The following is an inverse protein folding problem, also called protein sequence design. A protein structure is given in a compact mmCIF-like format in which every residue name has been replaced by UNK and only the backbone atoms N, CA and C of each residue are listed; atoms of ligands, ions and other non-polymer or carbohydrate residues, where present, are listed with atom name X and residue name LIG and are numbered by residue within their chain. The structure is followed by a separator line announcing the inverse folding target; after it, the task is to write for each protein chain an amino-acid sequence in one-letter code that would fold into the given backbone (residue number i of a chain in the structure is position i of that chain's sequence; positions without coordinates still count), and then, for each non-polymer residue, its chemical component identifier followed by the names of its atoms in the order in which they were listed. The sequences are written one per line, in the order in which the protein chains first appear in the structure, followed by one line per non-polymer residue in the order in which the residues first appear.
data_IF_634344731586
#
_entry.id   IF_634344731586
#
_cell.length_a   1.000
_cell.length_b   1.000
_cell.length_c   1.000
_cell.angle_alpha   90.00
_cell.angle_beta   90.00
_cell.angle_gamma   90.00
#
_symmetry.space_group_name_H-M   'P 1'
#
loop_
_entity.id
_entity.type
_entity.pdbx_description
1 polymer ?
#
# COMPACT_ATOMS: atom_id res chain seq x y z
N UNK A 1 -27.24 -15.43 8.81
CA UNK A 1 -26.57 -14.07 8.58
C UNK A 1 -25.72 -13.90 7.34
N UNK A 2 -25.43 -13.35 7.04
CA UNK A 2 -24.88 -12.55 5.91
C UNK A 2 -23.96 -12.12 6.55
N UNK A 3 -22.61 -13.08 6.06
CA UNK A 3 -20.66 -12.30 6.34
C UNK A 3 -20.76 -10.99 5.82
N UNK A 4 -21.18 -10.03 6.48
CA UNK A 4 -20.61 -8.82 5.86
C UNK A 4 -19.39 -8.45 5.95
N UNK A 5 -18.15 -9.41 6.61
CA UNK A 5 -16.87 -9.23 5.77
C UNK A 5 -16.83 -9.68 4.39
N UNK A 6 -17.46 -10.60 3.76
CA UNK A 6 -17.22 -11.32 2.54
C UNK A 6 -17.85 -10.19 1.70
N UNK A 7 -19.26 -9.43 2.44
CA UNK A 7 -19.50 -8.45 1.65
C UNK A 7 -18.72 -7.19 1.32
N UNK A 8 -17.77 -7.06 2.18
CA UNK A 8 -17.21 -5.53 1.74
C UNK A 8 -16.11 -6.05 1.15
N UNK A 9 -15.78 -7.58 1.30
CA UNK A 9 -14.34 -7.96 0.86
C UNK A 9 -14.41 -7.75 -0.87
N UNK A 10 -15.35 -8.34 -1.16
CA UNK A 10 -16.00 -8.36 -2.55
C UNK A 10 -16.70 -6.95 -3.09
N UNK A 11 -16.57 -5.71 -2.55
CA UNK A 11 -16.14 -4.24 -3.05
C UNK A 11 -15.08 -4.48 -4.08
N UNK A 12 -14.89 -4.30 -4.97
CA UNK A 12 -13.91 -3.40 -6.26
C UNK A 12 -13.86 -2.08 -5.67
N UNK A 13 -12.67 -2.10 -5.06
CA UNK A 13 -11.43 -0.40 -4.74
C UNK A 13 -10.81 0.08 -5.52
N UNK A 14 -10.69 -1.00 -6.75
CA UNK A 14 -9.16 -0.37 -7.56
C UNK A 14 -9.49 1.26 -7.94
N UNK A 15 -10.05 1.60 -8.65
CA UNK A 15 -11.46 2.66 -9.18
C UNK A 15 -11.09 4.07 -8.13
N UNK A 16 -10.92 3.86 -6.91
CA UNK A 16 -10.97 4.32 -5.95
C UNK A 16 -9.59 4.85 -5.31
N UNK A 17 -8.49 4.18 -5.50
CA UNK A 17 -7.52 4.44 -4.66
C UNK A 17 -6.30 4.94 -5.31
N UNK A 18 -6.27 6.52 -4.19
CA UNK A 18 -5.35 7.17 -4.24
C UNK A 18 -3.77 6.69 -4.29
N UNK A 19 -2.92 6.76 -5.15
CA UNK A 19 -1.22 6.58 -5.05
C UNK A 19 -1.32 8.14 -4.79
N UNK A 20 -0.39 8.54 -3.62
CA UNK A 20 0.54 9.66 -3.53
C UNK A 20 1.60 9.45 -2.50
N UNK A 21 2.66 9.41 -3.51
CA UNK A 21 3.91 9.44 -2.56
C UNK A 21 4.31 8.10 -2.73
N UNK A 22 3.55 7.14 -3.38
CA UNK A 22 3.81 5.79 -2.97
C UNK A 22 3.01 4.60 -2.45
N UNK A 23 2.16 5.50 -1.43
CA UNK A 23 0.97 5.34 -0.73
C UNK A 23 -0.14 5.45 -1.55
N UNK A 24 -0.77 4.43 -0.51
CA UNK A 24 -2.15 3.94 -1.57
C UNK A 24 -3.31 4.95 -0.47
N UNK A 25 -4.40 5.37 -0.71
CA UNK A 25 -5.15 5.85 0.25
C UNK A 25 -6.50 5.60 0.10
N UNK A 26 -7.75 5.35 0.65
CA UNK A 26 -8.95 5.18 0.50
C UNK A 26 -9.65 6.29 1.17
N UNK A 27 -9.75 7.27 0.92
CA UNK A 27 -10.01 8.73 1.27
C UNK A 27 -11.77 8.73 1.62
N UNK A 28 -12.67 7.55 0.53
CA UNK A 28 -13.88 7.81 0.53
C UNK A 28 -14.30 6.52 1.01
N UNK A 29 -13.37 5.46 1.69
CA UNK A 29 -13.63 4.05 2.79
C UNK A 29 -14.58 4.31 3.72
N UNK A 30 -14.54 5.49 4.76
CA UNK A 30 -15.66 5.55 5.93
C UNK A 30 -17.15 5.76 4.98
N UNK A 31 -17.22 6.96 3.72
CA UNK A 31 -18.63 6.71 3.38
C UNK A 31 -18.96 5.78 2.58
N UNK A 32 -18.09 4.85 1.76
CA UNK A 32 -18.47 3.49 1.88
C UNK A 32 -18.74 2.50 2.38
N UNK A 33 -18.42 2.77 3.47
CA UNK A 33 -18.77 1.46 4.83
C UNK A 33 -20.11 2.28 5.23
N UNK A 34 -20.32 2.99 5.54
CA UNK A 34 -21.44 4.11 5.87
C UNK A 34 -22.73 3.86 5.14
N UNK A 35 -22.73 3.59 3.82
CA UNK A 35 -23.90 3.50 2.74
C UNK A 35 -23.82 1.72 3.13
N UNK A 36 -23.13 1.08 3.12
CA UNK A 36 -23.49 -0.28 3.31
C UNK A 36 -23.66 -0.57 4.43
N UNK A 37 -22.90 0.24 6.19
CA UNK A 37 -23.04 -0.49 7.66
C UNK A 37 -23.62 1.23 8.18
N UNK A 38 -24.78 1.49 8.32
CA UNK A 38 -24.95 2.95 8.57
C UNK A 38 -24.61 3.23 10.20
N UNK A 39 -24.99 1.80 10.58
CA UNK A 39 -24.76 1.73 12.23
C UNK A 39 -22.90 1.69 12.43
N UNK A 40 -22.23 1.49 11.54
CA UNK A 40 -20.54 2.04 11.82
C UNK A 40 -20.19 3.00 12.72
N UNK A 41 -19.17 2.91 13.68
CA UNK A 41 -18.45 4.43 14.73
C UNK A 41 -17.19 3.95 14.53
N UNK A 42 -16.40 4.70 14.70
CA UNK A 42 -15.45 4.81 14.85
C UNK A 42 -14.50 5.03 16.15
N UNK A 43 -13.79 5.10 16.79
CA UNK A 43 -13.28 5.59 18.03
C UNK A 43 -11.40 5.95 17.88
N UNK A 44 -11.38 7.23 18.65
CA UNK A 44 -9.41 7.95 18.59
C UNK A 44 -9.56 7.65 19.84
N UNK A 45 -8.92 6.53 20.14
CA UNK A 45 -8.54 6.44 21.48
C UNK A 45 -7.24 7.49 21.84
N UNK A 46 -7.23 7.57 22.87
CA UNK A 46 -6.70 8.91 23.93
C UNK A 46 -5.33 8.19 24.79
N UNK A 47 -4.40 8.95 25.01
CA UNK A 47 -3.58 8.23 26.20
C UNK A 47 -4.20 8.61 27.73
N UNK A 48 -3.31 8.99 28.97
CA UNK A 48 -3.62 9.10 30.22
C UNK A 48 -3.95 10.84 30.13
N UNK A 49 -3.11 11.36 29.12
CA UNK A 49 -3.25 12.70 29.71
C UNK A 49 -4.58 13.64 28.67
N UNK A 50 -5.12 12.60 28.19
CA UNK A 50 -5.82 12.62 26.75
C UNK A 50 -5.54 13.50 25.23
N UNK A 51 -4.46 12.68 25.18
CA UNK A 51 -3.95 13.20 23.85
C UNK A 51 -4.27 12.23 23.06
N UNK A 52 -4.69 12.25 21.78
CA UNK A 52 -4.71 11.70 20.39
C UNK A 52 -3.76 10.45 19.96
N UNK A 53 -2.83 10.38 20.60
CA UNK A 53 -1.60 9.79 20.44
C UNK A 53 -0.65 8.78 21.44
N UNK A 54 0.37 8.26 21.46
CA UNK A 54 0.95 7.54 22.77
C UNK A 54 2.45 7.21 21.73
N UNK A 55 2.62 7.93 23.42
CA UNK A 55 4.58 7.79 22.80
C UNK A 55 5.56 6.96 23.80
N UNK A 56 6.20 6.15 23.36
CA UNK A 56 7.56 5.77 24.11
C UNK A 56 8.51 6.38 24.36
N UNK A 57 8.93 7.68 24.13
CA UNK A 57 9.75 8.37 24.68
C UNK A 57 10.46 9.07 23.62
N UNK A 58 10.67 8.33 22.37
CA UNK A 58 11.34 8.15 21.26
C UNK A 58 10.25 8.77 20.64
N UNK A 59 9.43 7.93 20.00
CA UNK A 59 8.47 8.21 19.08
C UNK A 59 6.94 8.25 19.52
N UNK A 60 6.21 8.07 18.27
CA UNK A 60 4.57 8.32 19.00
C UNK A 60 3.95 7.20 17.70
N UNK A 61 3.19 7.07 18.18
CA UNK A 61 1.66 6.48 17.53
C UNK A 61 0.09 6.88 17.64
N UNK A 62 -0.73 6.30 16.81
CA UNK A 62 -2.17 6.41 17.03
C UNK A 62 -2.52 5.37 17.00
N UNK A 63 -4.17 4.87 18.09
CA UNK A 63 -4.86 3.93 17.95
C UNK A 63 -5.91 4.23 17.89
N UNK A 64 -6.70 3.22 16.92
CA UNK A 64 -8.58 3.78 16.43
C UNK A 64 -8.16 2.59 16.62
N UNK A 65 -9.77 2.48 16.12
CA UNK A 65 -10.90 1.66 15.82
C UNK A 65 -11.99 1.90 14.94
N UNK A 66 -12.68 0.89 14.57
CA UNK A 66 -13.99 0.92 14.16
C UNK A 66 -14.75 -0.44 13.96
N UNK A 67 -16.11 0.07 14.46
CA UNK A 67 -16.63 -0.34 14.96
C UNK A 67 -17.96 -1.02 14.12
N UNK A 68 -18.70 -2.21 13.49
CA UNK A 68 -19.78 -2.71 12.36
C UNK A 68 -20.10 -4.11 13.23
N UNK A 69 -21.37 -3.56 13.50
CA UNK A 69 -22.40 -5.19 14.02
C UNK A 69 -21.88 -5.54 15.58
N UNK A 70 -21.84 -4.45 16.16
CA UNK A 70 -20.94 -4.41 17.72
C UNK A 70 -19.44 -5.20 17.44
N UNK A 71 -19.04 -5.52 16.45
CA UNK A 71 -17.34 -6.19 16.17
C UNK A 71 -16.64 -4.99 16.23
N UNK A 72 -15.53 -4.66 16.94
CA UNK A 72 -14.26 -3.81 17.00
C UNK A 72 -13.15 -4.16 16.48
N UNK A 73 -12.61 -3.38 15.14
CA UNK A 73 -11.49 -3.56 14.86
C UNK A 73 -10.28 -2.26 14.91
N UNK A 74 -9.48 -2.82 15.73
CA UNK A 74 -8.01 -1.69 16.14
C UNK A 74 -7.31 -1.63 15.59
N UNK A 75 -6.41 -0.31 15.04
CA UNK A 75 -5.63 -0.44 14.98
C UNK A 75 -4.40 0.60 15.18
N UNK A 76 -3.30 -0.30 14.66
CA UNK A 76 -2.27 0.92 15.40
C UNK A 76 -1.25 1.15 14.29
N UNK A 77 -0.82 2.79 14.36
CA UNK A 77 -0.36 3.34 13.20
C UNK A 77 0.82 4.37 13.63
N UNK A 78 2.43 4.30 13.69
CA UNK A 78 3.45 5.11 13.95
C UNK A 78 2.85 6.28 13.09
N UNK A 79 3.43 7.83 14.16
CA UNK A 79 3.46 8.65 13.48
C UNK A 79 4.67 8.78 12.16
N UNK A 80 4.59 9.27 11.02
CA UNK A 80 5.44 8.61 9.97
C UNK A 80 5.98 10.14 8.93
N UNK A 81 7.20 9.91 8.78
CA UNK A 81 7.21 10.70 7.80
C UNK A 81 6.80 10.46 6.25
N UNK A 82 6.95 11.06 4.80
CA UNK A 82 6.91 11.07 3.44
C UNK A 82 7.51 9.56 3.35
N UNK A 83 8.40 8.59 3.92
CA UNK A 83 9.41 7.92 3.77
C UNK A 83 9.17 6.74 4.73
N UNK A 84 8.26 6.77 5.25
CA UNK A 84 7.12 5.84 6.35
C UNK A 84 8.64 5.59 7.66
N UNK A 85 9.11 6.33 7.27
CA UNK A 85 10.05 6.76 8.95
C UNK A 85 9.57 6.95 10.16
N UNK A 86 9.29 6.87 11.22
CA UNK A 86 8.92 7.14 12.08
C UNK A 86 9.48 8.43 12.61
N UNK A 87 8.58 9.97 13.16
CA UNK A 87 9.36 11.15 13.19
C UNK A 87 9.51 10.97 15.03
N UNK A 88 10.76 11.22 15.27
CA UNK A 88 11.34 11.68 16.64
C UNK A 88 10.33 12.58 17.37
N UNK A 89 10.05 12.12 18.39
CA UNK A 89 8.72 12.60 19.33
C UNK A 89 8.50 14.00 18.73
N UNK A 90 9.94 14.70 19.43
CA UNK A 90 10.27 15.93 19.61
C UNK A 90 9.72 16.73 18.24
N UNK A 91 9.61 16.52 17.08
CA UNK A 91 9.44 16.57 15.51
C UNK A 91 8.13 16.29 15.04
N UNK A 92 7.32 15.75 16.07
CA UNK A 92 5.82 15.47 15.67
C UNK A 92 4.99 17.02 15.84
N UNK A 93 4.39 16.91 14.85
CA UNK A 93 3.17 18.41 14.63
C UNK A 93 2.17 17.65 14.94
N UNK A 94 0.44 18.22 15.59
CA UNK A 94 -0.71 18.01 15.52
C UNK A 94 -1.38 17.44 13.94
N UNK A 95 -0.52 17.94 13.11
CA UNK A 95 -0.53 17.46 11.32
C UNK A 95 -0.61 16.38 11.27
N UNK A 96 1.13 15.98 11.72
CA UNK A 96 1.36 14.41 11.81
C UNK A 96 0.40 13.48 11.88
N UNK A 97 0.10 14.00 13.46
CA UNK A 97 -1.06 13.18 14.19
C UNK A 97 -1.68 13.05 13.34
N UNK A 98 -2.87 14.00 12.94
CA UNK A 98 -4.05 13.76 12.35
C UNK A 98 -4.23 13.13 10.95
N UNK A 99 -2.88 13.36 10.15
CA UNK A 99 -2.19 12.14 9.19
C UNK A 99 -2.49 11.22 9.30
N UNK A 100 -1.38 10.80 10.09
CA UNK A 100 -1.53 9.72 11.50
C UNK A 100 -3.06 8.61 11.51
N UNK A 101 -3.94 9.48 12.27
CA UNK A 101 -5.04 9.17 12.41
C UNK A 101 -6.28 8.60 11.19
N UNK A 102 -5.79 9.38 9.98
CA UNK A 102 -6.65 9.21 9.51
C UNK A 102 -6.30 7.49 8.29
N UNK A 103 -5.54 7.49 8.24
CA UNK A 103 -4.65 6.43 7.63
C UNK A 103 -4.99 5.03 8.60
N UNK A 104 -5.00 5.52 9.58
CA UNK A 104 -5.16 4.36 10.67
C UNK A 104 -6.81 4.21 10.91
N UNK A 105 -7.49 5.21 10.60
CA UNK A 105 -9.02 4.50 10.96
C UNK A 105 -9.09 3.86 9.09
N UNK A 106 -8.54 4.22 7.76
CA UNK A 106 -8.71 3.68 7.21
C UNK A 106 -7.91 2.05 6.57
N UNK A 107 -6.96 1.60 7.32
CA UNK A 107 -6.61 0.80 7.97
C UNK A 107 -7.53 -0.34 8.80
N UNK A 108 -8.35 0.15 9.84
CA UNK A 108 -9.25 -0.51 10.57
C UNK A 108 -10.80 -0.38 9.96
N UNK A 109 -11.06 0.14 8.84
CA UNK A 109 -11.74 0.21 7.50
C UNK A 109 -11.86 -1.44 7.01
N UNK A 110 -10.50 -1.16 6.50
CA UNK A 110 -10.03 -2.24 5.79
C UNK A 110 -9.91 -3.74 6.74
N UNK A 111 -9.96 -3.85 7.84
CA UNK A 111 -9.73 -5.01 8.78
C UNK A 111 -11.07 -5.81 8.30
N UNK A 112 -12.28 -5.26 8.29
CA UNK A 112 -13.41 -5.45 8.40
C UNK A 112 -13.68 -5.74 6.49
N UNK A 113 -12.81 -5.76 5.79
CA UNK A 113 -12.87 -6.51 4.47
C UNK A 113 -13.03 -5.27 3.04
N UNK A 114 -12.99 -3.86 3.36
CA UNK A 114 -13.42 -2.88 2.40
C UNK A 114 -12.15 -2.85 2.50
N UNK A 115 -11.32 -3.24 0.93
CA UNK A 115 -10.16 -3.17 0.76
C UNK A 115 -8.88 -3.70 1.01
N UNK A 116 -8.86 -4.35 1.81
CA UNK A 116 -7.83 -5.07 2.47
C UNK A 116 -6.94 -5.77 1.53
N UNK A 117 -7.23 -5.96 0.38
CA UNK A 117 -5.97 -6.24 -0.47
C UNK A 117 -4.79 -5.43 -0.81
N UNK A 118 -5.67 -3.68 -0.82
CA UNK A 118 -4.91 -2.42 -0.75
C UNK A 118 -3.36 -2.79 -0.07
N UNK A 119 -3.57 -3.03 0.97
CA UNK A 119 -2.98 -3.20 2.27
C UNK A 119 -2.12 -4.24 2.34
N UNK A 120 -2.11 -5.46 1.79
CA UNK A 120 -1.45 -6.96 1.39
C UNK A 120 0.18 -6.44 1.35
N UNK A 121 1.00 -6.99 1.96
CA UNK A 121 2.26 -6.56 1.99
C UNK A 121 3.03 -5.51 2.60
N UNK A 122 1.92 -4.37 3.31
CA UNK A 122 2.57 -2.97 3.65
C UNK A 122 3.26 -3.22 5.14
N UNK A 123 3.02 -4.68 5.75
CA UNK A 123 2.88 -5.11 6.57
C UNK A 123 4.32 -6.12 6.94
N UNK A 124 4.79 -6.47 5.75
CA UNK A 124 5.98 -7.38 5.20
C UNK A 124 7.06 -6.36 6.16
N UNK A 125 7.93 -7.30 7.03
CA UNK A 125 9.73 -6.82 6.83
C UNK A 125 10.16 -6.33 5.63
N UNK A 126 11.17 -5.08 5.91
CA UNK A 126 11.83 -4.29 4.68
C UNK A 126 12.63 -5.51 4.05
N UNK A 127 13.11 -6.45 5.01
CA UNK A 127 13.63 -7.32 4.15
C UNK A 127 13.01 -8.68 3.09
N UNK A 128 11.62 -8.61 3.27
CA UNK A 128 10.81 -9.52 2.67
C UNK A 128 10.45 -8.39 1.85
N UNK A 129 10.58 -7.18 1.51
CA UNK A 129 10.02 -6.08 0.81
C UNK A 129 11.07 -6.35 -0.36
N UNK A 130 11.86 -6.25 0.04
CA UNK A 130 13.51 -6.39 -1.05
C UNK A 130 13.34 -7.30 -1.82
N UNK A 131 13.51 -8.85 -0.77
CA UNK A 131 13.65 -9.73 -1.67
C UNK A 131 12.68 -10.26 -2.42
N UNK A 132 11.31 -9.51 -2.40
CA UNK A 132 10.29 -9.53 -3.80
C UNK A 132 10.54 -8.32 -4.72
N UNK A 133 11.32 -7.36 -4.59
CA UNK A 133 11.85 -6.80 -5.68
C UNK A 133 13.18 -7.07 -6.18
N UNK A 134 14.10 -8.46 -5.64
CA UNK A 134 15.17 -8.57 -5.69
C UNK A 134 15.27 -10.09 -6.83
N UNK A 135 13.54 -11.18 -5.96
CA UNK A 135 13.39 -12.58 -6.64
C UNK A 135 12.93 -12.53 -7.90
N UNK A 136 12.78 -11.37 -8.98
CA UNK A 136 12.44 -12.13 -10.00
C UNK A 136 13.10 -11.26 -10.98
N UNK A 137 13.83 -12.29 -11.25
CA UNK A 137 14.76 -11.96 -12.03
C UNK A 137 13.82 -11.85 -13.44
N UNK A 138 13.73 -10.97 -14.22
CA UNK A 138 12.84 -10.70 -15.21
C UNK A 138 13.38 -11.47 -16.12
N UNK A 139 12.58 -12.55 -17.02
CA UNK A 139 12.76 -13.53 -17.75
C UNK A 139 11.29 -12.46 -19.07
N UNK A 140 12.69 -12.66 -19.80
CA UNK A 140 11.64 -12.98 -21.48
C UNK A 140 10.35 -13.55 -21.40
N UNK A 141 9.63 -13.56 -21.91
CA UNK A 141 7.99 -14.02 -22.11
C UNK A 141 8.51 -15.01 -23.18
N UNK A 142 9.56 -14.92 -24.35
CA UNK A 142 9.49 -15.60 -25.54
C UNK A 142 10.80 -16.47 -25.22
N UNK A 143 12.43 -16.06 -24.97
CA UNK A 143 13.07 -17.18 -24.96
C UNK A 143 13.28 -17.62 -23.57
N UNK A 144 12.92 -17.20 -22.45
CA UNK A 144 13.09 -17.62 -21.52
C UNK A 144 14.46 -16.77 -20.42
N UNK A 145 15.15 -16.15 -21.38
CA UNK A 145 16.48 -15.51 -21.01
C UNK A 145 16.28 -14.36 -20.00
N UNK A 146 17.20 -14.53 -18.78
CA UNK A 146 16.95 -13.31 -17.99
C UNK A 146 17.29 -11.69 -18.49
N UNK A 147 16.57 -11.20 -18.07
CA UNK A 147 16.92 -9.38 -18.35
C UNK A 147 17.94 -8.72 -17.57
N UNK A 148 19.03 -8.86 -18.03
CA UNK A 148 20.21 -8.12 -17.58
C UNK A 148 20.24 -6.49 -18.13
N UNK A 149 21.57 -5.76 -17.06
CA UNK A 149 21.55 -4.62 -17.62
C UNK A 149 22.14 -4.53 -18.96
N UNK A 150 22.25 -3.43 -19.71
CA UNK A 150 22.96 -3.18 -21.03
C UNK A 150 23.01 -2.03 -20.92
N UNK A 151 24.28 -1.45 -22.60
CA UNK A 151 24.21 -0.21 -22.84
C UNK A 151 23.42 -0.46 -24.12
N UNK A 152 22.67 0.97 -23.79
CA UNK A 152 22.17 1.33 -24.61
C UNK A 152 22.60 2.49 -25.83
N UNK A 153 21.82 3.06 -26.55
CA UNK A 153 22.75 4.40 -27.41
C UNK A 153 22.59 5.31 -26.98
N UNK A 154 22.02 5.62 -25.56
CA UNK A 154 21.63 6.80 -25.01
C UNK A 154 22.44 6.55 -22.85
N UNK A 155 23.28 5.42 -22.96
CA UNK A 155 23.65 5.14 -21.92
C UNK A 155 23.04 3.76 -21.25
N UNK A 156 23.82 3.37 -20.19
CA UNK A 156 23.13 2.29 -19.42
C UNK A 156 21.71 1.77 -19.16
N UNK A 157 21.21 1.07 -19.48
CA UNK A 157 19.68 0.80 -19.52
C UNK A 157 19.47 -0.24 -18.13
N UNK A 158 19.10 0.06 -17.24
CA UNK A 158 18.73 -0.77 -16.10
C UNK A 158 17.78 -2.17 -16.31
N UNK A 159 17.68 -3.14 -15.80
CA UNK A 159 16.53 -4.13 -15.73
C UNK A 159 14.67 -3.90 -15.61
N UNK A 160 14.97 -2.51 -14.62
CA UNK A 160 13.61 -2.25 -14.52
C UNK A 160 13.04 -0.95 -15.45
N UNK A 161 13.94 -0.29 -16.01
CA UNK A 161 13.61 0.45 -16.77
C UNK A 161 13.56 -0.31 -18.77
N UNK A 162 13.95 -1.24 -18.55
CA UNK A 162 14.19 -2.06 -19.69
C UNK A 162 12.74 -2.48 -19.80
N UNK A 163 12.08 -3.53 -18.59
CA UNK A 163 11.07 -4.29 -17.87
C UNK A 163 9.93 -2.99 -18.28
N UNK A 164 9.59 -1.76 -17.54
CA UNK A 164 9.03 -1.06 -17.62
C UNK A 164 8.49 -0.58 -19.11
N UNK A 165 9.49 -0.24 -20.11
CA UNK A 165 9.56 -0.24 -21.53
C UNK A 165 9.12 -1.00 -22.56
N UNK A 166 9.44 -2.32 -22.40
CA UNK A 166 9.27 -3.56 -22.87
C UNK A 166 7.51 -3.31 -22.39
N UNK A 167 7.04 -3.88 -21.37
CA UNK A 167 5.54 -3.80 -20.39
C UNK A 167 4.71 -2.66 -21.34
N UNK A 168 5.44 -1.18 -21.42
CA UNK A 168 4.46 -0.14 -22.49
C UNK A 168 4.58 -0.39 -23.75
N UNK A 169 5.43 -0.82 -24.42
CA UNK A 169 5.88 -0.97 -25.58
C UNK A 169 4.70 -2.10 -26.60
N UNK A 170 4.76 -3.27 -25.93
CA UNK A 170 4.71 -4.82 -26.00
C UNK A 170 3.52 -5.49 -25.19
N UNK A 171 3.70 -4.87 -24.31
CA UNK A 171 2.66 -5.69 -23.64
C UNK A 171 3.14 -6.87 -22.88
N UNK A 172 4.43 -7.52 -22.72
CA UNK A 172 5.23 -8.18 -22.41
C UNK A 172 6.43 -7.92 -22.16
N UNK A 173 7.39 -8.82 -21.56
CA UNK A 173 8.85 -8.47 -21.25
C UNK A 173 9.55 -9.47 -21.92
N UNK A 174 10.38 -8.55 -22.68
CA UNK A 174 11.21 -9.27 -24.20
C UNK A 174 12.41 -8.99 -23.59
N UNK A 175 13.55 -10.20 -24.37
CA UNK A 175 15.25 -9.61 -24.15
C UNK A 175 15.29 -8.57 -25.59
N UNK A 176 16.30 -7.90 -25.26
CA UNK A 176 16.63 -7.27 -26.23
C UNK A 176 16.65 -7.60 -27.37
N UNK A 177 17.65 -9.26 -27.53
CA UNK A 177 17.32 -10.01 -28.97
C UNK A 177 15.99 -9.77 -29.32
N UNK A 178 15.45 -10.43 -28.61
CA UNK A 178 13.73 -10.77 -29.04
C UNK A 178 13.21 -9.71 -29.33
N UNK A 179 13.36 -8.67 -29.12
CA UNK A 179 13.14 -7.11 -29.64
C UNK A 179 13.80 -7.13 -30.75
N UNK A 180 15.00 -7.44 -30.96
CA UNK A 180 15.82 -6.40 -32.14
C UNK A 180 15.43 -7.41 -33.08
N UNK A 181 15.19 -8.98 -32.97
CA UNK A 181 14.89 -10.09 -33.96
C UNK A 181 13.73 -9.63 -34.95
N UNK A 182 11.97 -9.23 -34.10
CA UNK A 182 11.45 -8.65 -34.11
C UNK A 182 10.37 -10.27 -34.13
N UNK A 183 10.47 -10.52 -32.92
CA UNK A 183 9.90 -12.01 -33.11
C UNK A 183 8.65 -11.61 -32.42
N UNK A 184 8.09 -10.34 -32.07
CA UNK A 184 6.95 -9.69 -31.35
C UNK A 184 5.75 -9.64 -32.30
N UNK A 185 6.09 -9.94 -33.74
CA UNK A 185 5.21 -9.83 -35.00
C UNK A 185 4.74 -10.87 -35.71
N UNK A 186 5.29 -11.93 -35.23
CA UNK A 186 4.99 -13.67 -35.72
C UNK A 186 4.32 -13.99 -34.67
#
# INVERSE_FOLDING_TARGET
MSNYFIELNNVNVKDKIEKKNGLSYLSWAWGELKKRHPDATYTIYENADGWNYHADGNTCWVKTGVTINGIECIEYLPVMDFKNKSIPLGNVTSFDVNKAIQRSLTKAVARHGLGLYVYAGEDLPECEQQYDSLSSEAKCCHCGATIEEYLGTKGSVSVEKHVAGSLKKFGAVYCIDCINENVMNK
#
